data_IF_814540821079
#
_entry.id   IF_814540821079
#
_cell.length_a   1.000
_cell.length_b   1.000
_cell.length_c   1.000
_cell.angle_alpha   90.00
_cell.angle_beta   90.00
_cell.angle_gamma   90.00
#
_symmetry.space_group_name_H-M   'P 1'
#
loop_
_entity.id
_entity.type
_entity.pdbx_description
1 polymer ?
#
# COMPACT_ATOMS: atom_id res chain seq x y z
N UNK A 1 23.53 13.60 -64.20
CA UNK A 1 22.35 12.96 -63.63
C UNK A 1 22.87 11.67 -63.31
N UNK A 2 22.62 11.40 -61.79
CA UNK A 2 21.50 10.36 -61.77
C UNK A 2 20.69 10.74 -60.63
N UNK A 3 19.20 11.43 -60.69
CA UNK A 3 18.29 11.51 -59.59
C UNK A 3 17.18 10.28 -59.37
N UNK A 4 17.29 9.07 -59.30
CA UNK A 4 16.86 7.82 -59.77
C UNK A 4 16.85 6.83 -58.75
N UNK A 5 17.42 7.23 -57.23
CA UNK A 5 17.50 6.22 -56.31
C UNK A 5 16.50 6.18 -54.98
N UNK A 6 15.81 8.21 -55.05
CA UNK A 6 15.18 8.14 -54.03
C UNK A 6 14.08 8.01 -54.12
N UNK A 7 13.16 7.25 -55.20
CA UNK A 7 12.18 7.13 -54.86
C UNK A 7 11.47 5.44 -55.02
N UNK A 8 12.78 4.70 -54.15
CA UNK A 8 12.16 3.14 -54.03
C UNK A 8 12.10 2.82 -52.60
N UNK A 9 12.43 3.69 -51.68
CA UNK A 9 12.26 3.14 -50.31
C UNK A 9 11.66 3.40 -49.62
N UNK A 10 10.47 4.35 -50.34
CA UNK A 10 8.79 4.62 -49.56
C UNK A 10 8.33 3.22 -49.32
N UNK A 11 7.81 2.60 -50.67
CA UNK A 11 7.06 1.38 -50.28
C UNK A 11 7.62 0.30 -49.43
N UNK A 12 8.65 0.10 -49.19
CA UNK A 12 9.45 -0.65 -48.23
C UNK A 12 9.71 -0.56 -46.65
N UNK A 13 9.65 0.90 -46.60
CA UNK A 13 9.84 2.15 -45.40
C UNK A 13 8.08 1.63 -45.24
N UNK A 14 7.17 1.94 -45.61
CA UNK A 14 5.60 1.49 -45.30
C UNK A 14 5.30 -0.09 -45.00
N UNK A 15 5.85 -0.78 -46.11
CA UNK A 15 5.87 -2.20 -45.56
C UNK A 15 6.21 -2.66 -44.90
N UNK A 16 7.70 -2.23 -44.02
CA UNK A 16 8.62 -2.35 -42.74
C UNK A 16 7.67 -1.93 -41.83
N UNK A 17 6.74 -0.93 -41.94
CA UNK A 17 5.89 -0.12 -40.53
C UNK A 17 4.94 -1.01 -40.57
N UNK A 18 4.28 -1.66 -41.46
CA UNK A 18 3.01 -2.68 -41.48
C UNK A 18 3.58 -3.85 -41.21
N UNK A 19 4.65 -4.01 -41.20
CA UNK A 19 4.95 -5.19 -40.72
C UNK A 19 5.12 -5.54 -39.19
N UNK A 20 5.56 -4.11 -38.88
CA UNK A 20 6.42 -3.71 -37.47
C UNK A 20 4.53 -3.07 -37.06
N UNK A 21 3.60 -3.69 -37.40
CA UNK A 21 2.41 -3.48 -35.99
C UNK A 21 2.85 -3.65 -34.90
N UNK A 22 2.54 -3.14 -34.13
CA UNK A 22 2.83 -3.49 -32.68
C UNK A 22 2.51 -4.34 -32.29
N UNK A 23 3.03 -5.89 -32.42
CA UNK A 23 2.00 -6.99 -32.01
C UNK A 23 1.09 -6.91 -30.94
N UNK A 24 -0.05 -6.51 -30.84
CA UNK A 24 -1.36 -6.46 -30.38
C UNK A 24 -1.08 -7.66 -29.65
N UNK A 25 -0.75 -7.16 -28.78
CA UNK A 25 -1.11 -7.75 -26.67
C UNK A 25 -1.79 -9.26 -26.99
N UNK A 26 -1.49 -10.19 -27.52
CA UNK A 26 -1.96 -11.20 -27.86
C UNK A 26 -2.93 -11.99 -26.52
N UNK A 27 -4.05 -12.18 -26.76
CA UNK A 27 -5.13 -11.49 -25.40
C UNK A 27 -4.83 -13.08 -24.61
N UNK A 28 -4.20 -13.16 -23.82
CA UNK A 28 -3.61 -13.75 -22.57
C UNK A 28 -4.99 -14.94 -22.05
N UNK A 29 -4.66 -16.10 -22.05
CA UNK A 29 -5.77 -16.99 -21.78
C UNK A 29 -5.34 -17.75 -20.65
N UNK A 30 -6.29 -17.66 -19.43
CA UNK A 30 -5.62 -19.08 -18.45
C UNK A 30 -7.20 -19.56 -17.81
N UNK A 31 -7.08 -20.89 -18.41
CA UNK A 31 -8.12 -21.91 -18.22
C UNK A 31 -9.45 -21.59 -18.84
N UNK A 32 -9.43 -21.19 -20.29
CA UNK A 32 -10.11 -20.22 -20.74
C UNK A 32 -11.07 -19.12 -20.63
N UNK A 33 -10.74 -18.51 -19.64
CA UNK A 33 -10.72 -17.38 -19.32
C UNK A 33 -9.63 -15.95 -19.41
N UNK A 34 -10.35 -14.98 -19.93
CA UNK A 34 -9.07 -14.20 -20.60
C UNK A 34 -8.42 -13.36 -19.41
N UNK A 35 -7.44 -13.28 -19.34
CA UNK A 35 -6.26 -13.08 -18.41
C UNK A 35 -5.90 -11.19 -18.67
N UNK A 36 -5.45 -10.36 -18.20
CA UNK A 36 -4.52 -9.24 -18.07
C UNK A 36 -2.94 -9.76 -18.54
N UNK A 37 -2.58 -9.14 -19.91
CA UNK A 37 -1.21 -9.55 -20.25
C UNK A 37 -0.43 -9.28 -18.80
N UNK A 38 0.56 -10.18 -18.36
CA UNK A 38 1.21 -10.14 -17.01
C UNK A 38 2.85 -9.73 -17.89
N UNK A 39 3.22 -9.43 -18.65
CA UNK A 39 4.23 -8.82 -19.46
C UNK A 39 3.74 -6.90 -19.24
N UNK A 40 3.11 -6.23 -18.92
CA UNK A 40 2.79 -4.94 -18.36
C UNK A 40 2.76 -4.84 -17.37
N UNK A 41 2.46 -3.66 -16.56
CA UNK A 41 1.98 -3.12 -15.27
C UNK A 41 0.63 -3.07 -15.65
N UNK A 42 0.43 -3.63 -14.30
CA UNK A 42 -1.22 -3.74 -13.75
C UNK A 42 -1.80 -2.27 -13.31
N UNK A 43 -2.77 -1.93 -13.89
CA UNK A 43 -3.87 -0.99 -13.16
C UNK A 43 -5.27 -1.40 -12.51
N UNK A 44 -5.84 -1.11 -11.68
CA UNK A 44 -7.36 -1.09 -11.25
C UNK A 44 -8.25 -1.67 -12.12
N UNK A 45 -8.20 -1.64 -13.31
CA UNK A 45 -8.88 -2.49 -14.29
C UNK A 45 -8.03 -3.62 -14.95
N UNK A 46 -6.98 -3.79 -14.77
CA UNK A 46 -6.30 -4.95 -15.12
C UNK A 46 -6.64 -6.00 -13.97
N UNK A 47 -6.66 -5.53 -12.68
CA UNK A 47 -7.04 -6.70 -11.48
C UNK A 47 -8.64 -6.97 -11.32
N UNK A 48 -9.60 -5.56 -11.72
CA UNK A 48 -10.94 -6.61 -12.21
C UNK A 48 -10.96 -7.46 -13.03
N UNK A 49 -10.69 -7.35 -14.08
CA UNK A 49 -10.44 -8.18 -15.53
C UNK A 49 -9.71 -9.88 -14.65
N UNK A 50 -8.45 -9.89 -14.07
CA UNK A 50 -8.08 -10.64 -13.70
C UNK A 50 -9.20 -11.60 -12.28
N UNK A 51 -10.06 -10.66 -11.29
CA UNK A 51 -11.09 -11.05 -10.36
C UNK A 51 -12.05 -11.89 -11.19
N UNK A 52 -12.55 -10.32 -12.40
CA UNK A 52 -13.84 -11.78 -12.87
C UNK A 52 -13.83 -12.78 -13.74
N UNK A 53 -11.82 -13.16 -14.04
CA UNK A 53 -11.78 -14.42 -14.85
C UNK A 53 -11.59 -15.70 -13.65
N UNK A 54 -10.78 -15.34 -12.22
CA UNK A 54 -10.73 -15.66 -11.62
C UNK A 54 -11.91 -16.56 -10.54
N UNK A 55 -12.74 -15.38 -10.71
CA UNK A 55 -14.12 -16.27 -9.62
C UNK A 55 -14.93 -16.94 -10.58
N UNK A 56 -14.67 -16.77 -11.68
CA UNK A 56 -15.37 -18.26 -12.84
C UNK A 56 -14.73 -19.41 -13.14
N UNK A 57 -12.91 -19.09 -12.83
CA UNK A 57 -12.20 -20.53 -12.56
C UNK A 57 -12.49 -21.14 -11.30
N UNK A 58 -12.31 -20.54 -9.79
CA UNK A 58 -13.02 -20.69 -8.84
C UNK A 58 -14.45 -21.55 -8.88
N UNK A 59 -15.63 -21.33 -10.17
CA UNK A 59 -16.30 -21.84 -8.96
C UNK A 59 -16.18 -23.31 -10.42
N UNK A 60 -15.33 -23.11 -11.54
CA UNK A 60 -15.94 -24.43 -12.95
C UNK A 60 -14.62 -25.21 -12.24
N UNK A 61 -13.64 -25.01 -11.52
CA UNK A 61 -12.48 -25.48 -11.46
C UNK A 61 -12.17 -25.51 -9.87
N UNK A 62 -12.17 -26.95 -9.20
CA UNK A 62 -11.67 -26.88 -7.86
C UNK A 62 -9.80 -26.07 -8.23
N UNK A 63 -9.65 -25.72 -7.33
CA UNK A 63 -7.86 -25.82 -7.24
C UNK A 63 -7.74 -24.89 -8.14
N UNK A 64 -8.21 -24.14 -8.90
CA UNK A 64 -7.79 -23.67 -10.24
C UNK A 64 -7.12 -22.33 -10.19
N UNK A 65 -7.30 -21.88 -8.94
CA UNK A 65 -6.25 -20.55 -9.10
C UNK A 65 -4.76 -20.61 -8.94
N UNK A 66 -4.26 -19.27 -9.77
CA UNK A 66 -2.83 -19.24 -9.70
C UNK A 66 -1.88 -19.77 -8.44
N UNK A 67 -0.76 -20.21 -8.52
CA UNK A 67 0.14 -20.73 -7.39
C UNK A 67 1.42 -20.21 -7.68
N UNK A 68 1.79 -19.76 -6.73
CA UNK A 68 3.32 -18.62 -6.46
C UNK A 68 4.06 -20.09 -6.88
N UNK A 69 4.58 -21.40 -7.00
CA UNK A 69 5.32 -22.11 -6.83
C UNK A 69 5.12 -22.93 -8.32
N UNK A 70 3.26 -22.34 -9.11
CA UNK A 70 3.10 -22.99 -10.46
C UNK A 70 4.17 -23.05 -11.49
N UNK A 71 4.41 -23.68 -12.31
CA UNK A 71 5.32 -24.14 -13.42
C UNK A 71 4.72 -22.39 -14.38
N UNK A 72 3.60 -22.84 -14.96
CA UNK A 72 2.65 -21.75 -15.66
C UNK A 72 1.42 -20.50 -15.16
N UNK A 73 1.63 -20.95 -13.65
CA UNK A 73 0.64 -19.82 -13.20
C UNK A 73 1.84 -19.17 -11.73
N UNK A 74 2.55 -19.25 -11.71
CA UNK A 74 3.87 -18.46 -10.95
C UNK A 74 4.25 -17.50 -11.26
N UNK A 75 4.42 -16.92 -12.99
CA UNK A 75 4.39 -15.95 -13.72
C UNK A 75 3.14 -14.52 -13.38
N UNK A 76 2.17 -15.59 -13.69
CA UNK A 76 0.45 -14.72 -13.34
C UNK A 76 0.53 -14.12 -11.94
N UNK A 77 0.90 -15.09 -10.82
CA UNK A 77 0.98 -14.69 -9.10
C UNK A 77 2.07 -13.75 -9.19
N UNK A 78 2.69 -13.64 -9.74
CA UNK A 78 4.27 -12.84 -9.70
C UNK A 78 3.99 -11.32 -10.02
N UNK A 79 3.46 -11.60 -11.45
CA UNK A 79 2.47 -10.20 -11.63
C UNK A 79 1.86 -9.56 -10.83
N UNK A 80 0.59 -10.57 -10.72
CA UNK A 80 -0.24 -10.05 -9.63
C UNK A 80 0.44 -9.08 -8.31
N UNK A 81 1.27 -9.92 -7.59
CA UNK A 81 1.82 -8.90 -6.29
C UNK A 81 3.44 -8.33 -6.48
N UNK A 82 3.63 -7.87 -7.89
CA UNK A 82 4.63 -7.37 -8.48
C UNK A 82 4.81 -6.00 -7.40
N UNK A 83 5.60 -5.08 -7.44
CA UNK A 83 6.08 -4.13 -6.97
C UNK A 83 6.17 -2.87 -7.95
N UNK A 84 6.53 -3.69 -9.54
CA UNK A 84 5.82 -2.80 -10.41
C UNK A 84 4.41 -2.04 -11.04
N UNK A 85 3.48 -2.62 -10.31
CA UNK A 85 2.40 -2.36 -10.47
C UNK A 85 1.91 -1.39 -9.70
N UNK A 86 2.72 -0.69 -8.64
CA UNK A 86 2.62 0.74 -8.11
C UNK A 86 3.54 2.21 -8.40
N UNK A 87 3.87 1.37 -10.00
CA UNK A 87 4.07 2.71 -10.55
C UNK A 87 3.56 3.95 -11.08
N UNK A 88 1.96 3.47 -11.82
CA UNK A 88 1.21 4.93 -11.83
C UNK A 88 1.00 5.55 -10.59
N UNK A 89 0.88 5.19 -9.29
CA UNK A 89 0.45 5.63 -8.07
C UNK A 89 1.92 6.45 -7.61
N UNK A 90 3.14 6.32 -7.35
CA UNK A 90 4.33 6.59 -7.62
C UNK A 90 4.64 7.80 -8.62
N UNK A 91 3.92 8.04 -9.64
CA UNK A 91 4.24 8.94 -10.30
C UNK A 91 3.80 9.80 -10.24
N UNK A 92 5.29 10.53 -9.66
CA UNK A 92 5.21 12.10 -9.08
C UNK A 92 4.62 12.92 -10.01
N UNK A 93 4.44 12.67 -11.11
CA UNK A 93 4.10 13.81 -12.54
C UNK A 93 2.44 13.64 -13.19
N UNK A 94 1.99 12.55 -12.08
CA UNK A 94 0.97 12.48 -12.41
C UNK A 94 -0.02 13.40 -11.29
N UNK A 95 -1.34 13.62 -11.41
CA UNK A 95 -2.09 14.28 -10.24
C UNK A 95 -2.29 13.48 -9.56
N UNK A 96 -2.38 14.22 -8.17
CA UNK A 96 -2.44 13.71 -6.83
C UNK A 96 -3.75 12.64 -6.29
N UNK A 97 -4.93 13.56 -7.21
CA UNK A 97 -6.41 12.60 -7.14
C UNK A 97 -6.18 11.57 -7.79
N UNK A 98 -5.54 11.54 -9.09
CA UNK A 98 -5.39 10.45 -10.13
C UNK A 98 -5.01 9.32 -8.88
N UNK A 99 -3.54 9.93 -8.74
CA UNK A 99 -2.77 8.73 -7.83
C UNK A 99 -3.34 8.39 -6.58
N UNK A 100 -4.20 8.68 -5.98
CA UNK A 100 -5.13 8.14 -4.76
C UNK A 100 -6.10 7.34 -5.66
N UNK A 101 -6.70 7.85 -6.35
CA UNK A 101 -7.87 7.04 -6.73
C UNK A 101 -7.35 5.70 -6.93
N UNK A 102 -6.60 5.57 -7.81
CA UNK A 102 -5.95 4.53 -8.23
C UNK A 102 -5.49 3.14 -6.94
N UNK A 103 -4.75 3.62 -5.91
CA UNK A 103 -4.36 3.51 -5.20
C UNK A 103 -5.48 2.68 -4.41
N UNK A 104 -6.84 3.75 -4.19
CA UNK A 104 -7.75 3.40 -3.48
C UNK A 104 -8.68 2.13 -4.19
N UNK A 105 -8.59 2.21 -5.52
CA UNK A 105 -9.40 0.98 -6.53
C UNK A 105 -8.77 0.01 -6.52
N UNK A 106 -7.09 -0.40 -6.44
CA UNK A 106 -6.43 -1.27 -6.39
C UNK A 106 -6.25 -1.52 -5.01
N UNK A 107 -6.00 -0.97 -4.04
CA UNK A 107 -6.43 -2.17 -2.64
C UNK A 107 -8.16 -2.06 -2.83
N UNK A 108 -9.26 -2.05 -3.15
CA UNK A 108 -10.45 -2.28 -3.07
C UNK A 108 -10.24 -3.75 -3.80
N UNK A 109 -9.47 -3.82 -5.34
CA UNK A 109 -9.58 -5.33 -6.13
C UNK A 109 -8.58 -6.53 -5.19
N UNK A 110 -7.64 -5.74 -4.51
CA UNK A 110 -6.93 -6.28 -3.46
C UNK A 110 -7.53 -7.16 -2.68
N UNK A 111 -8.70 -6.29 -1.68
CA UNK A 111 -9.76 -7.21 -0.93
C UNK A 111 -10.76 -8.28 -1.70
N UNK A 112 -10.71 -8.12 -3.11
CA UNK A 112 -11.50 -9.14 -3.42
C UNK A 112 -10.85 -10.24 -3.77
N UNK A 113 -9.47 -10.18 -4.38
CA UNK A 113 -8.53 -11.21 -4.38
C UNK A 113 -8.49 -11.91 -3.57
N UNK A 114 -7.87 -11.22 -2.10
CA UNK A 114 -8.02 -12.02 -0.80
C UNK A 114 -8.88 -12.66 -0.55
N UNK A 115 -10.38 -12.83 -0.75
CA UNK A 115 -11.81 -13.46 -0.70
C UNK A 115 -11.54 -14.90 -1.49
N UNK A 116 -10.89 -14.77 -2.98
CA UNK A 116 -10.87 -15.85 -3.37
C UNK A 116 -10.02 -16.79 -2.77
N UNK A 117 -8.48 -16.40 -2.25
CA UNK A 117 -7.63 -17.08 -2.01
C UNK A 117 -7.72 -17.38 -0.22
N UNK A 118 -8.35 -16.71 0.09
CA UNK A 118 -8.57 -17.12 1.63
C UNK A 118 -9.98 -17.94 2.02
N UNK A 119 -9.61 -19.35 2.27
CA UNK A 119 -10.63 -20.11 2.73
C UNK A 119 -11.15 -20.09 4.04
N UNK A 120 -11.87 -19.10 4.77
CA UNK A 120 -11.87 -19.16 6.34
C UNK A 120 -12.52 -20.61 6.90
N UNK A 121 -12.91 -21.24 6.56
CA UNK A 121 -13.67 -22.56 6.63
C UNK A 121 -12.97 -23.48 6.63
N UNK A 122 -11.74 -23.71 5.72
CA UNK A 122 -10.76 -24.68 5.75
C UNK A 122 -10.03 -25.22 7.18
N UNK A 123 -9.73 -26.33 7.68
CA UNK A 123 -8.97 -27.00 8.65
C UNK A 123 -7.12 -26.07 8.16
N UNK A 124 -7.27 -26.27 7.06
CA UNK A 124 -5.81 -25.91 6.30
C UNK A 124 -5.82 -24.81 5.05
N UNK A 125 -5.48 -24.04 4.97
CA UNK A 125 -5.49 -23.14 3.99
C UNK A 125 -5.09 -23.76 2.35
N UNK A 126 -5.75 -23.94 1.23
CA UNK A 126 -5.72 -24.41 -0.15
C UNK A 126 -4.25 -23.39 -0.60
N UNK A 127 -4.59 -22.16 -0.67
CA UNK A 127 -3.13 -21.48 -1.11
C UNK A 127 -3.01 -20.18 0.05
N UNK A 128 -2.69 -21.11 0.88
CA UNK A 128 -1.57 -20.58 2.33
C UNK A 128 -0.45 -19.49 1.79
N UNK A 129 0.75 -19.98 1.04
CA UNK A 129 1.56 -18.95 0.36
C UNK A 129 0.86 -17.84 -0.14
N UNK A 130 -0.07 -17.85 -1.17
CA UNK A 130 -0.60 -17.30 -2.02
C UNK A 130 -0.91 -15.95 -1.28
N UNK A 131 -1.75 -16.62 -0.68
CA UNK A 131 -2.93 -15.91 0.49
C UNK A 131 -2.10 -14.61 1.09
N UNK A 132 -1.31 -15.67 2.09
CA UNK A 132 -0.29 -14.64 2.76
C UNK A 132 0.45 -13.54 1.78
N UNK A 133 1.08 -13.86 0.79
CA UNK A 133 1.42 -12.75 -0.09
C UNK A 133 1.17 -11.67 -0.46
N UNK A 134 -0.69 -11.82 -1.17
CA UNK A 134 -1.46 -11.26 -1.07
C UNK A 134 -1.63 -9.69 0.10
N UNK A 135 -1.71 -10.57 1.41
CA UNK A 135 -2.12 -9.98 2.64
C UNK A 135 -0.65 -8.93 2.28
N UNK A 136 0.48 -9.49 2.23
CA UNK A 136 1.59 -8.68 2.34
C UNK A 136 1.82 -7.34 1.50
N UNK A 137 1.47 -7.62 0.03
CA UNK A 137 1.00 -6.71 -1.00
C UNK A 137 -0.37 -5.62 -0.90
N UNK A 138 -1.39 -5.82 0.01
CA UNK A 138 -2.05 -4.98 0.14
C UNK A 138 -1.32 -4.77 1.19
N UNK A 139 -1.02 -4.85 2.45
CA UNK A 139 -0.19 -3.82 3.37
C UNK A 139 1.09 -2.61 2.37
N UNK A 140 1.63 -3.45 1.73
CA UNK A 140 2.27 -2.59 1.07
C UNK A 140 1.26 -1.68 0.23
N UNK A 141 0.72 -1.31 -0.47
CA UNK A 141 -0.63 -0.46 -0.96
C UNK A 141 -1.02 0.31 0.21
N UNK A 142 -1.60 -0.03 0.88
CA UNK A 142 -2.20 0.54 2.18
C UNK A 142 -0.92 1.63 2.25
N UNK A 143 0.45 1.37 2.82
CA UNK A 143 1.29 2.68 3.29
C UNK A 143 1.48 3.45 1.88
N UNK A 144 1.37 2.75 0.60
CA UNK A 144 1.44 3.94 -0.55
C UNK A 144 0.39 4.84 -0.51
N UNK A 145 -1.17 4.41 0.20
CA UNK A 145 -2.12 5.19 -0.12
C UNK A 145 -2.22 6.59 1.41
N UNK A 146 -1.42 5.65 2.48
CA UNK A 146 -1.43 6.80 3.47
C UNK A 146 0.01 7.58 3.21
N UNK A 147 0.99 7.59 2.65
CA UNK A 147 1.81 8.43 1.61
C UNK A 147 0.92 9.66 0.77
N UNK A 148 -0.07 8.85 -0.08
CA UNK A 148 -0.73 10.15 -0.63
C UNK A 148 -1.69 10.81 -0.08
N UNK A 149 -1.86 10.25 0.90
CA UNK A 149 -3.29 10.77 2.01
C UNK A 149 -2.53 12.26 2.55
N UNK A 150 -1.33 12.02 3.51
CA UNK A 150 -0.16 13.08 3.80
C UNK A 150 -0.26 14.00 2.90
N UNK A 151 0.33 14.07 1.67
CA UNK A 151 0.56 14.32 0.44
C UNK A 151 -0.39 15.37 0.39
N UNK A 152 -1.31 14.81 0.01
CA UNK A 152 -3.07 15.56 -0.55
C UNK A 152 -3.35 16.84 1.14
N UNK A 153 -3.29 16.34 2.24
CA UNK A 153 -2.97 16.82 3.32
C UNK A 153 -2.60 18.58 3.61
N UNK A 154 -1.44 18.07 3.02
CA UNK A 154 -0.42 19.20 3.54
C UNK A 154 -0.41 20.21 1.90
N UNK A 155 -1.19 19.78 1.13
CA UNK A 155 -1.68 20.43 0.25
C UNK A 155 -3.31 21.39 0.34
N UNK A 156 -3.91 20.90 1.85
CA UNK A 156 -4.91 22.09 1.91
C UNK A 156 -4.81 22.53 2.47
N UNK A 157 -5.66 23.86 2.52
CA UNK A 157 -5.91 25.01 2.90
C UNK A 157 -5.86 25.19 4.62
N UNK A 158 -6.08 25.60 5.63
CA UNK A 158 -5.69 25.29 6.94
C UNK A 158 -7.50 25.18 7.37
N UNK A 159 -8.21 25.76 6.91
CA UNK A 159 -9.88 25.98 6.71
C UNK A 159 -10.46 24.32 6.59
N UNK A 160 -9.92 24.15 5.34
CA UNK A 160 -10.36 22.60 4.78
C UNK A 160 -9.26 21.45 5.83
N UNK A 161 -8.30 22.10 6.25
CA UNK A 161 -7.51 20.83 7.25
C UNK A 161 -8.66 20.63 8.45
N UNK A 162 -9.48 21.66 9.15
CA UNK A 162 -10.45 21.72 10.31
C UNK A 162 -11.86 21.16 9.70
N UNK A 163 -12.23 20.87 8.13
CA UNK A 163 -13.61 20.57 7.97
C UNK A 163 -13.75 19.22 8.76
N UNK A 164 -14.93 19.07 9.49
CA UNK A 164 -15.53 17.75 10.08
C UNK A 164 -15.73 16.57 8.94
N UNK A 165 -16.06 16.64 7.76
CA UNK A 165 -16.34 15.57 6.93
C UNK A 165 -14.69 15.33 6.79
N UNK A 166 -13.65 16.09 6.25
CA UNK A 166 -12.75 15.63 5.78
C UNK A 166 -11.97 14.89 7.06
N UNK A 167 -12.15 15.47 8.15
CA UNK A 167 -11.61 14.85 9.29
C UNK A 167 -12.37 13.39 9.66
N UNK A 168 -13.57 13.30 9.57
CA UNK A 168 -13.96 11.96 9.58
C UNK A 168 -13.32 11.19 8.22
N UNK A 169 -13.38 11.32 7.31
CA UNK A 169 -12.85 10.21 6.51
C UNK A 169 -11.53 10.35 6.18
N UNK A 170 -10.81 10.87 6.92
CA UNK A 170 -9.45 10.60 7.32
C UNK A 170 -9.56 9.50 8.31
N UNK A 171 -10.33 9.71 9.89
CA UNK A 171 -10.40 8.81 10.69
C UNK A 171 -11.04 7.55 10.58
N UNK A 172 -11.92 7.33 9.22
CA UNK A 172 -12.35 6.06 8.72
C UNK A 172 -11.46 5.35 8.16
N UNK A 173 -10.39 5.72 7.05
CA UNK A 173 -9.21 5.53 6.37
C UNK A 173 -8.02 5.25 7.48
N UNK A 174 -8.29 5.88 8.70
CA UNK A 174 -7.47 5.00 9.69
C UNK A 174 -7.68 3.95 10.17
N UNK A 175 -9.14 4.10 10.75
CA UNK A 175 -9.46 3.01 11.16
C UNK A 175 -9.10 1.73 10.23
N UNK A 176 -9.93 1.74 8.72
CA UNK A 176 -9.56 0.89 8.17
C UNK A 176 -8.24 0.00 8.08
N UNK A 177 -7.40 1.12 7.84
CA UNK A 177 -5.74 0.62 7.78
C UNK A 177 -5.33 0.25 9.46
N UNK A 178 -6.04 0.36 10.27
CA UNK A 178 -5.86 -0.12 11.65
C UNK A 178 -6.00 -1.41 11.45
N UNK A 179 -7.54 -1.85 11.14
CA UNK A 179 -7.81 -2.89 10.95
C UNK A 179 -6.97 -3.89 10.16
N UNK A 180 -6.28 -3.37 8.91
CA UNK A 180 -5.80 -4.18 7.98
C UNK A 180 -4.20 -4.91 8.78
N UNK A 181 -3.83 -3.85 9.17
CA UNK A 181 -2.58 -3.92 9.76
C UNK A 181 -2.64 -5.09 11.22
N UNK A 182 -3.73 -4.95 12.44
CA UNK A 182 -3.56 -5.71 13.02
C UNK A 182 -4.00 -7.17 12.71
N UNK A 183 -5.09 -7.42 11.90
CA UNK A 183 -5.43 -8.48 11.29
C UNK A 183 -4.02 -9.37 10.47
N UNK A 184 -3.19 -8.37 9.79
CA UNK A 184 -2.05 -8.93 9.24
C UNK A 184 -0.85 -10.12 10.23
N UNK A 185 -1.10 -9.24 11.59
CA UNK A 185 -0.38 -9.99 12.68
C UNK A 185 -1.14 -10.91 13.00
N UNK A 186 -2.61 -11.22 13.36
CA UNK A 186 -3.21 -12.13 13.75
C UNK A 186 -2.94 -13.67 13.04
N UNK A 187 -2.91 -13.27 11.56
CA UNK A 187 -2.81 -14.71 10.93
C UNK A 187 -1.19 -15.45 11.54
N UNK A 188 0.00 -14.77 11.71
CA UNK A 188 1.08 -15.29 12.26
C UNK A 188 0.29 -16.49 13.60
N UNK A 189 -0.66 -16.17 13.96
CA UNK A 189 -0.82 -17.08 14.97
C UNK A 189 -2.19 -18.02 14.39
N UNK A 190 -2.14 -18.38 13.33
CA UNK A 190 -3.33 -19.54 12.33
C UNK A 190 -1.94 -20.47 12.08
N UNK A 191 -0.94 -21.00 13.22
CA UNK A 191 -0.31 -22.15 12.75
C UNK A 191 -0.71 -23.47 12.29
N UNK A 192 -2.13 -23.70 12.53
CA UNK A 192 -2.54 -24.95 12.36
C UNK A 192 -2.91 -24.61 10.56
N UNK A 193 -3.71 -23.45 10.39
CA UNK A 193 -3.78 -23.30 8.90
C UNK A 193 -3.39 -23.10 7.77
N UNK A 194 -1.94 -22.71 8.39
CA UNK A 194 -0.52 -22.33 7.20
C UNK A 194 0.25 -22.66 7.51
N UNK A 195 0.76 -23.18 6.54
CA UNK A 195 2.41 -23.60 6.38
C UNK A 195 3.18 -23.13 7.13
N UNK A 196 4.58 -23.62 7.88
CA UNK A 196 5.60 -23.36 8.86
C UNK A 196 6.21 -21.84 7.93
N UNK A 197 6.60 -22.84 6.80
CA UNK A 197 7.40 -21.91 5.89
C UNK A 197 7.18 -20.80 5.19
N UNK A 198 5.65 -20.72 4.92
CA UNK A 198 5.19 -19.49 4.69
C UNK A 198 5.00 -18.33 5.81
N UNK A 199 4.04 -18.93 7.33
CA UNK A 199 4.56 -17.83 8.23
C UNK A 199 6.13 -17.46 8.55
N UNK A 200 7.10 -18.33 8.20
CA UNK A 200 8.22 -17.78 8.49
C UNK A 200 8.74 -16.73 7.38
N UNK A 201 8.49 -17.06 6.31
CA UNK A 201 8.23 -15.51 5.43
C UNK A 201 7.43 -14.50 5.35
N UNK A 202 6.03 -14.80 5.75
CA UNK A 202 5.21 -13.70 5.60
C UNK A 202 5.86 -13.06 7.09
N UNK A 203 7.00 -13.43 8.07
CA UNK A 203 6.74 -12.77 9.12
C UNK A 203 8.00 -11.86 8.83
N UNK A 204 8.62 -12.39 8.09
CA UNK A 204 9.89 -11.48 7.40
C UNK A 204 9.25 -10.04 6.59
N UNK A 205 8.28 -10.50 5.71
CA UNK A 205 7.93 -9.28 4.59
C UNK A 205 7.36 -8.20 5.90
N UNK A 206 6.56 -8.55 6.53
CA UNK A 206 5.72 -7.62 7.65
C UNK A 206 6.91 -6.87 8.59
N UNK A 207 7.73 -7.70 8.80
CA UNK A 207 8.78 -7.00 9.86
C UNK A 207 9.43 -5.48 8.82
N UNK A 208 9.43 -5.51 7.48
CA UNK A 208 10.24 -4.49 6.20
C UNK A 208 8.61 -3.44 6.33
N UNK A 209 7.34 -4.05 6.05
CA UNK A 209 6.26 -3.18 6.01
C UNK A 209 5.89 -2.61 6.96
N UNK A 210 5.88 -3.08 8.61
CA UNK A 210 5.46 -2.73 9.64
C UNK A 210 5.80 -0.94 9.68
N UNK A 211 7.07 -1.05 9.86
CA UNK A 211 7.75 0.23 10.19
C UNK A 211 7.09 1.67 9.35
N UNK A 212 6.95 1.37 7.92
CA UNK A 212 5.55 2.52 7.27
C UNK A 212 4.67 2.93 7.98
N UNK A 213 3.93 1.69 8.09
CA UNK A 213 2.66 2.03 8.28
C UNK A 213 2.48 2.42 9.63
N UNK A 214 3.26 1.63 10.48
CA UNK A 214 2.92 1.86 12.18
C UNK A 214 2.72 3.78 12.45
N UNK A 215 3.83 4.46 12.12
CA UNK A 215 3.87 5.91 11.94
C UNK A 215 2.30 6.57 11.93
N UNK A 216 1.60 5.92 10.51
CA UNK A 216 -0.08 6.19 10.04
C UNK A 216 -0.75 6.28 11.54
N UNK A 217 -0.57 5.29 12.07
CA UNK A 217 -2.07 4.23 12.81
C UNK A 217 -2.13 5.29 14.08
N UNK A 218 -3.38 5.37 14.48
CA UNK A 218 -4.05 5.78 15.45
C UNK A 218 -3.11 5.61 16.84
N UNK A 219 -3.13 6.18 18.07
CA UNK A 219 -1.99 6.16 19.02
C UNK A 219 -2.54 5.08 19.92
N UNK A 220 -3.73 4.14 20.35
CA UNK A 220 -3.91 3.22 20.70
C UNK A 220 -3.85 2.18 20.17
N UNK A 221 -4.00 2.26 18.66
CA UNK A 221 -3.45 1.14 17.86
C UNK A 221 -1.87 0.81 17.82
N UNK A 222 -1.08 1.63 17.89
CA UNK A 222 0.13 1.31 17.95
C UNK A 222 0.85 0.78 19.13
N UNK A 223 0.30 0.82 20.58
CA UNK A 223 0.16 0.32 21.52
C UNK A 223 -0.40 -1.40 21.10
N UNK A 224 -0.99 -1.17 20.97
CA UNK A 224 -1.82 -2.70 21.06
C UNK A 224 -1.01 -3.35 19.73
N UNK A 225 -0.50 -2.68 18.69
CA UNK A 225 0.50 -3.15 17.50
C UNK A 225 1.95 -3.96 18.14
N UNK A 226 2.31 -2.71 19.34
CA UNK A 226 3.70 -3.20 20.22
C UNK A 226 3.86 -4.56 20.95
N UNK A 227 2.64 -4.36 21.46
CA UNK A 227 1.74 -5.23 22.69
C UNK A 227 2.08 -6.78 22.61
N UNK A 228 1.06 -6.60 20.55
CA UNK A 228 0.69 -8.04 19.92
C UNK A 228 1.99 -8.62 19.08
N UNK A 229 3.50 -8.18 19.01
CA UNK A 229 4.33 -7.94 18.06
C UNK A 229 5.57 -8.40 19.48
N UNK A 230 5.42 -7.92 20.76
CA UNK A 230 6.20 -8.19 22.11
C UNK A 230 5.61 -9.58 22.37
N UNK A 231 4.23 -10.14 22.51
CA UNK A 231 3.75 -11.21 22.19
C UNK A 231 4.34 -12.53 21.43
N UNK A 232 4.56 -11.95 20.32
CA UNK A 232 4.76 -12.86 19.16
C UNK A 232 6.19 -13.11 18.98
N UNK A 233 6.84 -12.50 19.89
CA UNK A 233 8.20 -12.45 19.79
C UNK A 233 8.77 -13.38 21.10
N UNK A 234 8.10 -13.42 22.34
CA UNK A 234 7.87 -14.21 23.12
C UNK A 234 7.51 -15.33 22.45
N UNK A 235 6.11 -15.51 22.56
CA UNK A 235 5.71 -16.79 22.54
C UNK A 235 5.11 -17.66 21.28
N UNK A 236 5.22 -17.29 19.87
CA UNK A 236 5.37 -17.95 18.85
C UNK A 236 5.57 -19.40 18.70
N UNK A 237 5.41 -20.20 17.98
CA UNK A 237 5.25 -21.36 17.92
C UNK A 237 6.88 -21.57 17.63
N UNK A 238 7.17 -20.92 16.41
CA UNK A 238 7.89 -20.84 15.41
C UNK A 238 9.51 -20.11 15.90
N UNK A 239 10.25 -20.31 15.77
CA UNK A 239 11.64 -19.85 16.47
C UNK A 239 12.20 -18.23 15.58
N UNK A 240 12.04 -18.73 14.03
CA UNK A 240 12.05 -17.82 13.09
C UNK A 240 11.37 -16.38 12.83
N UNK A 241 9.99 -16.65 13.47
CA UNK A 241 9.03 -15.77 13.16
C UNK A 241 9.29 -15.22 14.82
N UNK A 242 9.54 -15.62 15.98
CA UNK A 242 9.71 -14.85 17.17
C UNK A 242 11.41 -14.09 17.13
N UNK A 243 12.22 -14.49 16.15
CA UNK A 243 13.13 -13.77 16.28
C UNK A 243 13.00 -12.63 14.61
N UNK A 244 12.42 -12.33 13.56
CA UNK A 244 11.68 -11.50 13.28
C UNK A 244 10.86 -10.31 13.68
N UNK A 245 10.33 -11.18 14.65
CA UNK A 245 9.39 -10.02 15.98
C UNK A 245 9.94 -9.54 16.74
N UNK A 246 11.10 -10.09 17.15
CA UNK A 246 11.78 -9.68 18.20
C UNK A 246 12.74 -8.49 17.82
N UNK A 247 13.28 -8.74 16.83
CA UNK A 247 14.35 -8.00 15.58
C UNK A 247 12.96 -6.52 15.37
N UNK A 248 11.84 -6.81 14.95
CA UNK A 248 11.24 -5.81 14.44
C UNK A 248 10.47 -4.78 15.60
N UNK A 249 10.52 -5.04 17.19
CA UNK A 249 9.95 -4.70 18.22
C UNK A 249 10.61 -3.12 18.55
N UNK A 250 11.78 -3.63 18.96
CA UNK A 250 13.26 -1.69 19.11
C UNK A 250 12.62 -0.92 17.95
N UNK A 251 12.75 -1.69 16.88
CA UNK A 251 12.48 -0.56 15.57
C UNK A 251 10.85 0.33 15.52
N UNK A 252 10.04 -0.30 15.94
CA UNK A 252 8.65 0.39 16.01
C UNK A 252 8.36 0.76 17.72
N UNK A 253 9.22 0.51 18.33
CA UNK A 253 9.29 1.53 20.10
C UNK A 253 9.96 2.52 20.05
N UNK A 254 11.62 2.40 19.31
CA UNK A 254 11.75 3.72 18.32
C UNK A 254 11.24 5.31 17.78
N UNK A 255 10.44 4.48 16.77
CA UNK A 255 9.35 5.14 15.85
C UNK A 255 8.07 5.43 16.79
N UNK A 256 7.66 5.20 18.08
CA UNK A 256 6.29 5.26 18.73
C UNK A 256 7.46 6.74 19.74
N UNK A 257 8.53 6.29 20.00
CA UNK A 257 9.35 7.45 20.82
C UNK A 257 9.48 8.79 20.37
N UNK A 258 9.97 8.82 18.76
CA UNK A 258 10.41 9.70 18.06
C UNK A 258 8.75 10.63 18.02
N UNK A 259 7.28 9.82 17.72
CA UNK A 259 6.45 10.34 17.42
C UNK A 259 5.72 10.87 18.55
N UNK A 260 6.01 10.33 20.12
CA UNK A 260 5.45 11.28 21.43
C UNK A 260 6.40 12.48 21.29
N UNK A 261 6.94 12.56 21.54
CA UNK A 261 8.43 13.88 21.15
C UNK A 261 7.87 14.48 20.57
N UNK A 262 7.81 14.12 18.86
CA UNK A 262 6.86 15.40 18.39
C UNK A 262 5.63 15.92 18.35
N UNK A 263 4.96 15.03 18.88
CA UNK A 263 3.59 15.52 19.29
C UNK A 263 3.48 16.46 20.91
N UNK A 264 4.76 16.33 21.58
CA UNK A 264 4.87 16.65 22.66
C UNK A 264 5.32 17.94 22.70
N UNK A 265 6.22 18.61 21.29
CA UNK A 265 7.06 19.61 20.97
C UNK A 265 5.77 20.48 20.68
N UNK A 266 6.56 21.72 21.25
CA UNK A 266 5.45 22.68 20.77
C UNK A 266 5.03 23.13 19.42
N UNK A 267 3.78 23.52 19.10
CA UNK A 267 4.00 23.73 17.49
C UNK A 267 4.28 24.62 17.33
N UNK A 268 5.33 24.67 15.89
CA UNK A 268 6.28 25.65 15.50
C UNK A 268 4.97 26.80 14.59
N UNK A 269 4.92 27.87 15.19
CA UNK A 269 4.49 29.11 14.83
C UNK A 269 3.39 29.40 15.98
N UNK A 270 2.88 29.12 17.08
CA UNK A 270 2.16 29.92 18.06
C UNK A 270 3.18 30.87 18.69
N UNK A 271 2.48 32.02 18.38
CA UNK A 271 3.17 33.20 18.77
C UNK A 271 3.10 32.95 20.68
N UNK A 272 4.13 32.89 21.26
CA UNK A 272 4.54 33.07 22.51
C UNK A 272 3.30 34.41 23.15
N UNK A 273 2.15 34.16 23.59
CA UNK A 273 1.30 35.30 24.24
C UNK A 273 2.56 36.31 24.87
N UNK A 274 3.02 37.53 24.28
CA UNK A 274 3.28 38.40 24.98
C UNK A 274 2.29 38.81 26.21
N UNK A 275 2.68 38.49 26.68
CA UNK A 275 2.11 38.72 28.28
C UNK A 275 1.37 40.34 28.10
N UNK A 276 0.43 40.75 27.74
CA UNK A 276 -0.17 42.03 27.36
C UNK A 276 0.54 42.74 29.01
N UNK A 277 1.62 43.82 28.66
CA UNK A 277 2.03 44.54 29.67
C UNK A 277 0.86 45.83 29.84
N UNK A 278 0.33 45.75 30.44
CA UNK A 278 -0.81 46.63 31.15
C UNK A 278 -0.04 48.11 31.95
N UNK A 279 1.42 47.81 31.94
CA UNK A 279 1.86 49.46 32.54
C UNK A 279 1.23 50.67 31.59
N UNK A 280 0.73 51.39 32.57
CA UNK A 280 0.14 52.54 31.93
C UNK A 280 1.47 53.90 31.65
N UNK A 281 1.04 54.16 30.19
CA UNK A 281 2.21 55.03 29.71
C UNK A 281 2.64 55.95 30.48
N UNK A 282 4.00 56.34 30.52
CA UNK A 282 4.17 57.18 31.71
C UNK A 282 3.91 58.55 30.97
N UNK A 283 3.58 59.34 32.20
CA UNK A 283 2.91 60.78 32.29
C UNK A 283 4.30 61.80 31.31
N UNK A 284 3.81 62.52 30.15
CA UNK A 284 4.21 63.39 30.00
C UNK A 284 4.66 64.51 30.37
N UNK A 285 5.77 64.63 31.10
CA UNK A 285 6.74 65.85 31.09
C UNK A 285 6.22 67.14 30.59
N UNK A 286 5.55 67.86 31.80
CA UNK A 286 5.10 69.27 31.49
C UNK A 286 6.20 69.87 31.10
N UNK A 287 6.78 70.02 30.33
CA UNK A 287 8.01 71.38 29.79
C UNK A 287 7.37 72.62 29.86
N UNK A 288 7.77 73.01 31.25
CA UNK A 288 7.77 74.58 32.11
C UNK A 288 8.81 74.98 31.13
N UNK A 289 8.50 76.49 30.25
CA UNK A 289 9.33 77.44 30.00
C UNK A 289 9.89 77.30 28.72
N UNK A 290 9.31 78.70 28.16
CA UNK A 290 9.78 79.54 27.87
C UNK A 290 8.79 80.36 26.87
#
# INVERSE_FOLDING_TARGET
>A
MPILIRRSLWPLAVLLLLLCRPALSADLYYLGQKIPDIQRNWTSADYQVLIDALKKIDETQVNGLPRRSGEFTGPIYQRMVSEENFRPQLNIYAPLELRQNEAREVLFKLKELMRLYFNFRAAKQPYGAEALGLMSYSLREQAILFNLTVEFWMTLAQSEQRNPVRLQGMQEAKAAASMLTSSALDYLGLTAQFDRQDLVLYSAELAKQLPELFIHLPPEVRVQLLMRVDELSQKHAYPEVRENMRDLLPVLQAIQADVQKQLAAPAKGQPVPKGLDLSAPPEAEKKKGM
#
